data_IF_606204342574
#
_entry.id   IF_606204342574
#
_cell.length_a   1.000
_cell.length_b   1.000
_cell.length_c   1.000
_cell.angle_alpha   90.00
_cell.angle_beta   90.00
_cell.angle_gamma   90.00
#
_symmetry.space_group_name_H-M   'P 1'
#
loop_
_entity.id
_entity.type
_entity.pdbx_description
1 polymer ?
#
# COMPACT_ATOMS: atom_id res chain seq x y z
N UNK A 1 -4.60 -11.37 22.90
CA UNK A 1 -4.48 -9.57 22.82
C UNK A 1 -2.93 -10.40 21.98
N UNK A 2 -1.79 -10.48 22.61
CA UNK A 2 -0.29 -10.45 22.20
C UNK A 2 -0.47 -11.30 20.67
N UNK A 3 -0.76 -12.48 20.76
CA UNK A 3 -1.15 -12.64 19.00
C UNK A 3 -1.76 -12.49 18.11
N UNK A 4 -2.79 -11.58 18.47
CA UNK A 4 -3.55 -10.79 17.13
C UNK A 4 -2.81 -9.61 17.07
N UNK A 5 -1.80 -8.67 17.97
CA UNK A 5 -0.92 -7.67 17.54
C UNK A 5 0.08 -8.15 16.44
N UNK A 6 0.61 -9.15 16.53
CA UNK A 6 1.61 -9.76 15.82
C UNK A 6 1.28 -10.08 14.62
N UNK A 7 0.06 -10.74 14.38
CA UNK A 7 -0.82 -10.99 12.99
C UNK A 7 -0.92 -10.13 12.27
N UNK A 8 -1.59 -8.58 12.80
CA UNK A 8 -1.69 -7.83 12.70
C UNK A 8 -0.60 -6.40 12.19
N UNK A 9 0.51 -6.81 13.08
CA UNK A 9 1.98 -6.21 12.40
C UNK A 9 2.34 -6.99 10.68
N UNK A 10 2.54 -8.18 10.55
CA UNK A 10 2.85 -9.11 10.31
C UNK A 10 2.49 -8.62 9.00
N UNK A 11 0.83 -8.56 8.56
CA UNK A 11 0.19 -8.21 7.81
C UNK A 11 0.24 -6.51 7.44
N UNK A 12 0.76 -5.79 8.48
CA UNK A 12 0.66 -3.85 7.75
C UNK A 12 2.88 -4.10 7.49
N UNK A 13 3.51 -4.59 7.53
CA UNK A 13 4.36 -5.08 6.91
C UNK A 13 4.50 -5.69 5.78
N UNK A 14 3.71 -6.77 5.09
CA UNK A 14 3.22 -7.68 3.87
C UNK A 14 2.64 -6.15 3.09
N UNK A 15 1.60 -5.12 3.60
CA UNK A 15 1.15 -4.11 2.81
C UNK A 15 2.29 -3.44 2.63
N UNK A 16 2.97 -2.87 3.10
CA UNK A 16 3.93 -2.09 2.90
C UNK A 16 4.98 -2.51 1.61
N UNK A 17 5.41 -3.80 2.00
CA UNK A 17 6.29 -4.11 0.73
C UNK A 17 5.28 -4.27 -0.47
N UNK A 18 4.10 -4.60 -0.11
CA UNK A 18 3.14 -4.43 -1.79
C UNK A 18 2.89 -2.87 -1.98
N UNK A 19 3.05 -1.55 -1.20
CA UNK A 19 3.33 -0.72 -1.60
C UNK A 19 3.99 0.17 -2.14
N UNK A 20 4.95 -0.36 -1.64
CA UNK A 20 6.70 -0.28 -2.60
C UNK A 20 6.83 -0.52 -3.87
N UNK A 21 6.11 -1.68 -4.12
CA UNK A 21 5.95 -2.17 -5.52
C UNK A 21 5.08 -1.88 -6.19
N UNK A 22 4.08 -1.18 -5.79
CA UNK A 22 3.20 -0.20 -6.82
C UNK A 22 3.52 1.13 -6.58
N UNK A 23 4.64 1.92 -6.02
CA UNK A 23 5.52 3.13 -6.12
C UNK A 23 6.27 2.58 -7.24
N UNK A 24 7.33 2.17 -7.37
CA UNK A 24 7.99 1.02 -8.29
C UNK A 24 7.55 1.05 -9.62
N UNK A 25 6.40 0.67 -9.56
CA UNK A 25 5.76 0.45 -10.91
C UNK A 25 4.87 1.93 -11.39
N UNK A 26 4.48 2.46 -10.20
CA UNK A 26 4.21 3.88 -10.91
C UNK A 26 5.34 4.84 -11.68
N UNK A 27 6.58 5.05 -11.00
CA UNK A 27 7.28 5.29 -11.80
C UNK A 27 7.80 5.25 -12.87
N UNK A 28 7.71 3.36 -12.95
CA UNK A 28 8.03 2.91 -14.83
C UNK A 28 6.75 3.53 -15.36
N UNK A 29 5.28 2.89 -15.20
CA UNK A 29 4.32 3.51 -15.94
C UNK A 29 4.09 4.99 -16.21
N UNK A 30 4.87 5.92 -15.57
CA UNK A 30 4.89 7.66 -16.24
C UNK A 30 5.69 7.62 -17.18
N UNK A 31 7.04 6.80 -16.97
CA UNK A 31 7.54 6.80 -17.60
C UNK A 31 8.10 6.60 -19.31
N UNK A 32 7.08 5.24 -19.38
CA UNK A 32 6.83 4.16 -20.25
C UNK A 32 6.11 4.40 -21.29
N UNK A 33 4.47 5.07 -20.49
CA UNK A 33 3.30 4.79 -21.25
C UNK A 33 2.79 5.72 -22.28
N UNK A 34 2.26 5.40 -23.46
CA UNK A 34 1.28 6.17 -24.06
C UNK A 34 -0.16 6.89 -23.61
N UNK A 35 -0.24 7.93 -24.05
CA UNK A 35 -1.58 8.93 -23.02
C UNK A 35 -2.80 8.30 -23.08
N UNK A 36 -3.45 7.94 -22.57
CA UNK A 36 -4.58 6.88 -22.55
C UNK A 36 -4.75 5.68 -21.39
N UNK A 37 -3.92 5.48 -20.97
CA UNK A 37 -3.75 4.56 -19.98
C UNK A 37 -4.21 4.34 -18.85
N UNK A 38 -5.16 3.40 -18.71
CA UNK A 38 -5.93 3.02 -17.46
C UNK A 38 -5.38 2.66 -16.24
N UNK A 39 -4.04 1.56 -16.28
CA UNK A 39 -3.55 2.09 -14.96
C UNK A 39 -3.33 2.75 -13.93
N UNK A 40 -2.47 3.74 -14.57
CA UNK A 40 -2.61 4.98 -13.73
C UNK A 40 -3.51 5.15 -12.23
N UNK A 41 -4.64 5.38 -12.74
CA UNK A 41 -5.98 5.66 -11.94
C UNK A 41 -5.98 4.57 -11.20
N UNK A 42 -6.14 3.10 -11.77
CA UNK A 42 -6.29 1.92 -10.81
C UNK A 42 -4.96 1.73 -9.92
N UNK A 43 -3.81 2.40 -10.40
CA UNK A 43 -2.72 2.17 -8.92
C UNK A 43 -2.75 3.00 -8.13
N UNK A 44 -3.01 4.12 -8.45
CA UNK A 44 -3.52 5.10 -7.13
C UNK A 44 -4.60 4.87 -6.51
N UNK A 45 -5.47 4.25 -6.85
CA UNK A 45 -6.95 3.28 -5.95
C UNK A 45 -5.80 2.66 -5.05
N UNK A 46 -5.03 1.69 -5.96
CA UNK A 46 -4.50 0.66 -4.76
C UNK A 46 -3.61 1.40 -3.79
N UNK A 47 -2.83 2.22 -4.23
CA UNK A 47 -2.10 2.71 -3.55
C UNK A 47 -2.65 3.77 -2.35
N UNK A 48 -3.84 3.94 -1.63
CA UNK A 48 -4.31 4.91 -1.90
C UNK A 48 -5.40 3.95 -0.55
N UNK A 49 -5.90 2.69 -1.08
CA UNK A 49 -6.49 1.64 -0.37
C UNK A 49 -5.23 1.19 0.48
N UNK A 50 -4.16 0.65 0.05
CA UNK A 50 -3.95 0.33 1.07
C UNK A 50 -2.52 1.51 1.88
N UNK A 51 -2.72 2.43 1.83
CA UNK A 51 -2.23 3.70 3.27
C UNK A 51 -3.61 3.93 3.93
N UNK A 52 -4.83 3.68 3.33
CA UNK A 52 -5.77 3.90 4.73
C UNK A 52 -5.40 2.32 5.30
N UNK A 53 -5.37 1.20 5.09
CA UNK A 53 -5.45 0.42 5.70
C UNK A 53 -4.15 -0.03 6.52
N UNK A 54 -3.06 0.89 5.97
CA UNK A 54 -1.54 0.98 6.94
C UNK A 54 -1.93 1.70 8.29
N UNK A 55 -2.56 2.87 7.96
CA UNK A 55 -2.97 3.77 9.14
C UNK A 55 -4.16 3.10 9.95
N UNK A 56 -4.93 2.62 9.27
CA UNK A 56 -5.92 2.17 10.46
C UNK A 56 -4.85 0.88 11.14
N UNK A 57 -4.15 0.10 10.62
CA UNK A 57 -3.77 -0.80 11.41
C UNK A 57 -2.79 -0.09 12.25
N UNK A 58 -2.19 1.21 12.12
CA UNK A 58 -0.85 1.74 13.31
C UNK A 58 -1.89 2.02 14.39
N UNK A 59 -3.04 2.94 14.37
CA UNK A 59 -4.09 3.14 15.48
C UNK A 59 -4.17 1.95 16.33
N UNK A 60 -4.43 0.23 15.48
CA UNK A 60 -4.96 -0.31 16.27
C UNK A 60 -3.98 -1.24 17.12
N UNK A 61 -2.54 -0.39 16.80
CA UNK A 61 -1.32 -0.98 17.55
C UNK A 61 -0.62 -0.28 18.39
N UNK A 62 -1.59 1.04 18.69
CA UNK A 62 -1.15 2.10 19.18
C UNK A 62 0.56 2.67 19.22
N UNK A 63 0.64 3.33 17.57
CA UNK A 63 1.80 3.27 17.12
C UNK A 63 1.73 4.30 16.66
N UNK A 64 0.66 5.53 16.95
CA UNK A 64 0.09 6.41 15.96
C UNK A 64 0.45 7.81 17.19
#
# INVERSE_FOLDING_TARGET
MLTNNIALAGYAAFLAVILIVNLLYFFQVFRYRLPGDASIPILVIHIALILTILISSSILLGVG
#
